data_IF_682432900979
#
_entry.id   IF_682432900979
#
_cell.length_a   1.000
_cell.length_b   1.000
_cell.length_c   1.000
_cell.angle_alpha   90.00
_cell.angle_beta   90.00
_cell.angle_gamma   90.00
#
_symmetry.space_group_name_H-M   'P 1'
#
loop_
_entity.id
_entity.type
_entity.pdbx_description
1 polymer ?
#
# COMPACT_ATOMS: atom_id res chain seq x y z
N UNK A 1 27.72 -4.45 -16.71
CA UNK A 1 25.93 -4.46 -16.25
C UNK A 1 26.47 -4.69 -14.83
N UNK A 2 26.30 -3.92 -13.91
CA UNK A 2 26.04 -4.45 -12.98
C UNK A 2 24.52 -4.50 -12.61
N UNK A 3 24.98 -6.21 -11.68
CA UNK A 3 23.73 -6.72 -11.15
C UNK A 3 23.35 -5.68 -9.98
N UNK A 4 21.79 -5.33 -9.82
CA UNK A 4 21.61 -4.46 -8.26
C UNK A 4 21.52 -6.56 -7.25
N UNK A 5 22.89 -5.67 -6.89
CA UNK A 5 23.10 -6.38 -5.42
C UNK A 5 22.27 -5.99 -4.24
N UNK A 6 21.28 -6.90 -4.21
CA UNK A 6 20.40 -6.53 -2.76
C UNK A 6 18.98 -7.65 -2.78
N UNK A 7 18.70 -6.89 -1.72
CA UNK A 7 17.27 -8.28 -1.35
C UNK A 7 16.06 -7.54 -1.21
N UNK A 8 14.70 -8.51 -1.69
CA UNK A 8 13.60 -7.78 -1.50
C UNK A 8 12.99 -8.26 -0.78
N UNK A 9 11.90 -7.87 -0.43
CA UNK A 9 10.28 -8.21 0.75
C UNK A 9 9.08 -8.49 -0.54
N UNK A 10 8.26 -8.86 -0.72
CA UNK A 10 7.19 -8.96 -1.34
C UNK A 10 6.30 -8.73 -0.03
N UNK A 11 5.28 -7.91 -0.63
CA UNK A 11 4.44 -6.98 -0.02
C UNK A 11 3.34 -7.84 -0.43
N UNK A 12 2.21 -7.96 0.70
CA UNK A 12 0.44 -8.30 0.57
C UNK A 12 -0.07 -7.51 1.80
N UNK A 13 -1.06 -6.58 1.04
CA UNK A 13 -1.40 -5.26 2.77
C UNK A 13 -2.85 -6.27 2.35
N UNK A 14 -3.14 -6.24 3.89
CA UNK A 14 -4.53 -6.44 4.48
C UNK A 14 -5.36 -5.78 3.63
N UNK A 15 -5.13 -4.65 3.14
CA UNK A 15 -6.72 -3.73 2.38
C UNK A 15 -6.78 -4.44 1.08
N UNK A 16 -5.93 -5.39 0.50
CA UNK A 16 -5.62 -6.16 -0.98
C UNK A 16 -7.07 -7.07 -0.77
N UNK A 17 -7.15 -7.26 0.93
CA UNK A 17 -8.07 -9.09 0.72
C UNK A 17 -9.59 -8.38 1.25
N UNK A 18 -9.41 -7.09 1.82
CA UNK A 18 -10.70 -6.14 2.25
C UNK A 18 -11.41 -6.13 0.81
N UNK A 19 -10.58 -5.60 0.06
CA UNK A 19 -11.47 -5.21 -1.10
C UNK A 19 -11.87 -6.10 -2.43
N UNK A 20 -10.74 -7.11 -2.47
CA UNK A 20 -11.09 -8.34 -3.18
C UNK A 20 -12.25 -9.07 -3.30
N UNK A 21 -13.75 -8.70 -1.81
CA UNK A 21 -14.47 -9.75 -2.25
C UNK A 21 -15.61 -8.46 -2.77
N UNK A 22 -14.98 -7.16 -2.60
CA UNK A 22 -16.15 -5.72 -2.86
C UNK A 22 -15.53 -5.85 -4.32
N UNK A 23 -15.06 -6.08 -5.27
CA UNK A 23 -14.89 -5.99 -6.43
C UNK A 23 -16.44 -6.95 -7.44
N UNK A 24 -16.95 -5.55 -7.93
CA UNK A 24 -17.99 -6.21 -8.92
C UNK A 24 -17.60 -6.53 -10.21
N UNK A 25 -16.59 -6.03 -10.55
CA UNK A 25 -16.10 -6.64 -12.15
C UNK A 25 -15.06 -8.48 -12.02
N UNK A 26 -15.13 -8.51 -13.21
CA UNK A 26 -14.83 -9.97 -13.20
C UNK A 26 -13.14 -9.77 -13.02
N UNK A 27 -12.56 -10.59 -12.25
CA UNK A 27 -11.14 -10.17 -11.73
C UNK A 27 -10.05 -11.00 -12.91
N UNK A 28 -10.23 -11.54 -13.59
CA UNK A 28 -9.77 -11.86 -15.15
C UNK A 28 -9.47 -10.36 -15.57
N UNK A 29 -10.50 -9.54 -16.10
CA UNK A 29 -9.98 -7.96 -16.59
C UNK A 29 -9.41 -6.92 -15.90
N UNK A 30 -8.71 -6.18 -16.56
CA UNK A 30 -7.71 -5.41 -16.01
C UNK A 30 -9.04 -4.27 -15.78
N UNK A 31 -9.09 -3.55 -14.34
CA UNK A 31 -9.85 -2.42 -14.08
C UNK A 31 -9.20 -1.71 -13.33
N UNK A 32 -9.49 -0.26 -13.10
CA UNK A 32 -8.60 0.58 -12.25
C UNK A 32 -10.12 1.33 -11.43
N UNK A 33 -9.89 1.57 -10.08
CA UNK A 33 -10.78 2.58 -9.24
C UNK A 33 -10.22 3.04 -7.88
N UNK A 34 -10.75 3.41 -6.84
CA UNK A 34 -9.98 4.56 -5.50
C UNK A 34 -10.89 3.57 -4.38
N UNK A 35 -9.99 3.16 -3.66
CA UNK A 35 -10.15 2.75 -2.03
C UNK A 35 -10.62 4.09 -1.71
N UNK A 36 -11.37 4.14 -0.79
CA UNK A 36 -11.57 5.54 -0.11
C UNK A 36 -11.34 4.78 1.52
N UNK A 37 -9.97 5.06 2.19
CA UNK A 37 -9.76 4.97 3.78
C UNK A 37 -10.22 5.97 4.68
N UNK A 38 -10.76 5.45 6.40
CA UNK A 38 -10.51 6.50 7.00
C UNK A 38 -8.69 6.52 7.78
N UNK A 39 -8.55 7.64 7.92
CA UNK A 39 -7.18 8.01 8.57
C UNK A 39 -7.75 7.99 9.98
N UNK A 40 -7.39 6.93 10.75
CA UNK A 40 -7.58 7.49 12.30
C UNK A 40 -6.16 8.33 12.72
N UNK A 41 -6.56 8.45 13.74
CA UNK A 41 -5.27 9.63 15.11
C UNK A 41 -3.85 9.11 15.22
N UNK A 42 -3.75 8.00 14.80
CA UNK A 42 -2.33 7.34 14.30
C UNK A 42 -1.37 7.61 12.95
N UNK A 43 -2.30 7.67 12.06
CA UNK A 43 -1.96 7.94 10.98
C UNK A 43 -2.61 6.37 10.20
N UNK A 44 -3.12 5.70 10.56
CA UNK A 44 -3.33 3.81 10.04
C UNK A 44 -4.64 4.47 9.06
N UNK A 45 -4.70 3.87 7.86
CA UNK A 45 -6.07 4.03 6.90
C UNK A 45 -6.48 2.55 6.86
N UNK A 46 -8.05 2.77 7.33
CA UNK A 46 -8.81 1.73 7.62
C UNK A 46 -9.86 1.51 6.28
N UNK A 47 -10.10 0.48 5.92
CA UNK A 47 -11.07 0.19 4.89
C UNK A 47 -12.41 1.03 5.05
N UNK A 48 -13.12 2.02 3.89
CA UNK A 48 -14.29 2.19 3.78
C UNK A 48 -15.48 1.85 3.02
N UNK A 49 -14.78 2.30 1.81
CA UNK A 49 -15.68 1.66 0.58
C UNK A 49 -14.66 1.82 -0.99
N UNK A 50 -15.07 1.54 -1.39
CA UNK A 50 -15.00 1.22 -3.22
C UNK A 50 -15.14 1.92 -4.21
N UNK A 51 -15.48 2.74 -5.10
CA UNK A 51 -15.59 3.87 -5.89
C UNK A 51 -15.06 3.87 -7.16
N UNK A 52 -15.55 4.17 -8.17
CA UNK A 52 -15.26 4.26 -9.78
C UNK A 52 -14.01 5.15 -9.98
N UNK A 53 -14.91 6.65 -9.37
CA UNK A 53 -13.93 7.55 -9.90
C UNK A 53 -13.57 8.38 -8.56
N UNK A 54 -12.65 9.44 -8.99
CA UNK A 54 -11.59 10.18 -7.77
C UNK A 54 -12.94 10.62 -7.16
N UNK A 55 -13.92 10.43 -5.89
CA UNK A 55 -14.85 11.27 -5.30
C UNK A 55 -14.13 12.99 -4.81
N UNK A 56 -14.63 13.84 -4.26
CA UNK A 56 -14.69 14.63 -3.61
C UNK A 56 -14.25 14.01 -2.27
N UNK A 57 -13.56 13.95 -1.43
CA UNK A 57 -13.36 13.86 0.01
C UNK A 57 -14.23 14.37 1.08
N UNK A 58 -15.27 13.50 1.16
CA UNK A 58 -16.28 14.50 2.17
C UNK A 58 -15.72 14.62 3.71
N UNK A 59 -14.81 13.83 4.33
CA UNK A 59 -14.47 14.58 5.57
C UNK A 59 -12.49 14.10 5.30
N UNK A 60 -12.38 15.86 5.67
CA UNK A 60 -10.48 15.69 6.23
C UNK A 60 -10.16 14.33 6.64
N UNK A 61 -10.24 13.45 7.02
CA UNK A 61 -9.85 12.32 7.85
C UNK A 61 -9.89 10.94 6.71
N UNK A 62 -10.83 11.06 5.81
CA UNK A 62 -10.55 9.81 4.29
C UNK A 62 -9.32 10.61 3.31
N UNK A 63 -9.17 9.45 2.69
CA UNK A 63 -8.10 9.37 1.56
C UNK A 63 -8.68 8.37 0.54
N UNK A 64 -8.69 9.47 -0.50
CA UNK A 64 -9.14 7.97 -1.52
C UNK A 64 -7.77 7.52 -2.60
N UNK A 65 -7.30 6.58 -2.45
CA UNK A 65 -6.38 6.24 -2.92
C UNK A 65 -6.47 4.76 -4.35
N UNK A 66 -6.10 5.11 -5.54
CA UNK A 66 -6.04 4.60 -6.68
C UNK A 66 -5.19 3.09 -5.98
N UNK A 67 -5.88 2.41 -6.99
CA UNK A 67 -5.81 0.65 -7.27
C UNK A 67 -5.97 0.50 -8.79
N UNK A 68 -5.59 -0.66 -8.98
CA UNK A 68 -5.41 -1.33 -10.27
C UNK A 68 -5.47 -2.71 -10.27
N UNK A 69 -6.24 -3.75 -10.90
CA UNK A 69 -6.17 -4.85 -10.81
C UNK A 69 -5.82 -5.27 -12.18
N UNK A 70 -4.76 -5.82 -11.97
CA UNK A 70 -4.37 -6.80 -13.29
C UNK A 70 -3.75 -8.23 -12.83
N UNK A 71 -4.69 -9.06 -14.20
CA UNK A 71 -3.87 -10.41 -13.81
C UNK A 71 -4.85 -11.16 -12.71
N UNK A 72 -6.33 -10.93 -11.73
CA UNK A 72 -6.58 -11.10 -11.22
C UNK A 72 -5.86 -10.14 -9.78
N UNK A 73 -5.36 -9.39 -9.21
CA UNK A 73 -4.50 -9.08 -8.06
C UNK A 73 -4.35 -7.52 -7.98
N UNK A 74 -4.97 -7.15 -7.06
CA UNK A 74 -4.94 -5.85 -6.68
C UNK A 74 -3.85 -5.56 -6.59
N UNK A 75 -3.22 -4.21 -6.97
CA UNK A 75 -2.20 -3.58 -6.75
C UNK A 75 -1.91 -2.24 -6.23
N UNK A 76 -1.04 -1.78 -5.39
CA UNK A 76 -1.21 -0.84 -4.45
C UNK A 76 0.30 -0.20 -4.94
N UNK A 77 0.60 0.94 -5.63
CA UNK A 77 2.02 1.30 -5.70
C UNK A 77 3.10 0.52 -6.05
N UNK A 78 3.41 -0.34 -5.17
CA UNK A 78 4.44 -1.12 -5.55
C UNK A 78 3.62 -2.68 -4.57
N UNK A 79 4.38 -4.09 -5.11
CA UNK A 79 4.24 -5.19 -4.53
C UNK A 79 5.21 -5.68 -4.24
N UNK A 80 6.48 -5.03 -3.95
CA UNK A 80 7.76 -5.50 -3.56
C UNK A 80 8.36 -4.11 -2.87
N UNK A 81 9.40 -4.25 -1.26
CA UNK A 81 10.42 -3.31 -1.39
C UNK A 81 12.09 -4.10 -1.36
N UNK A 82 12.45 -3.02 -1.86
CA UNK A 82 14.06 -3.56 -2.23
C UNK A 82 14.85 -2.67 -1.06
N UNK A 83 16.02 -3.46 -0.34
CA UNK A 83 16.73 -3.18 0.63
C UNK A 83 18.13 -4.08 -0.01
N UNK A 84 19.12 -3.38 0.75
CA UNK A 84 20.85 -3.83 0.73
C UNK A 84 20.53 -4.97 1.09
N UNK A 85 21.47 -5.74 0.72
CA UNK A 85 21.68 -7.61 1.54
C UNK A 85 21.80 -7.38 3.21
N UNK A 86 21.61 -8.71 3.65
CA UNK A 86 22.09 -8.17 5.30
C UNK A 86 20.78 -7.69 6.13
N UNK A 87 19.68 -7.40 5.32
CA UNK A 87 18.41 -6.37 6.34
C UNK A 87 17.50 -6.98 6.22
N UNK A 88 17.39 -8.41 5.89
CA UNK A 88 15.91 -9.13 5.55
C UNK A 88 15.40 -9.36 6.95
N UNK A 89 16.05 -9.38 8.52
CA UNK A 89 15.79 -9.48 9.66
C UNK A 89 15.37 -8.44 10.09
N UNK A 90 15.43 -7.28 10.04
CA UNK A 90 15.17 -5.65 10.00
C UNK A 90 13.93 -5.55 9.26
N UNK A 91 14.00 -5.65 7.95
CA UNK A 91 12.23 -5.35 6.92
C UNK A 91 11.27 -6.64 7.43
N UNK A 92 11.72 -7.69 7.84
CA UNK A 92 10.65 -8.77 8.30
C UNK A 92 9.83 -8.06 9.64
N UNK A 93 10.22 -7.05 10.43
CA UNK A 93 9.54 -7.06 11.08
C UNK A 93 8.58 -5.93 10.87
N UNK A 94 8.09 -5.64 9.46
CA UNK A 94 7.08 -4.39 8.79
C UNK A 94 5.66 -4.87 9.52
N UNK A 95 5.35 -4.16 9.95
CA UNK A 95 3.57 -4.09 10.09
C UNK A 95 2.46 -3.15 8.78
N UNK A 96 3.58 -2.48 8.67
CA UNK A 96 2.27 -1.46 7.95
C UNK A 96 3.43 -0.64 6.80
N UNK A 97 2.74 0.01 5.93
CA UNK A 97 3.35 0.82 4.83
C UNK A 97 2.87 1.76 5.27
N UNK A 98 4.23 2.60 5.15
CA UNK A 98 4.28 4.43 5.07
C UNK A 98 4.12 4.93 3.27
N UNK A 99 2.88 5.46 3.03
CA UNK A 99 2.57 5.88 2.01
C UNK A 99 2.45 7.69 1.86
N UNK A 100 3.28 8.14 0.56
CA UNK A 100 2.66 9.21 -0.11
C UNK A 100 1.23 9.00 -0.70
N UNK A 101 0.09 9.96 -1.01
CA UNK A 101 -0.88 9.83 -1.50
C UNK A 101 -0.72 11.08 -2.50
N UNK A 102 -0.70 10.83 -3.75
CA UNK A 102 -0.38 12.61 -4.42
C UNK A 102 -2.18 12.67 -4.68
N UNK A 103 -2.54 14.33 -4.96
CA UNK A 103 -3.57 14.88 -5.08
C UNK A 103 -5.12 13.59 -5.84
N UNK A 104 -4.46 13.02 -7.20
CA UNK A 104 -4.92 12.27 -7.94
C UNK A 104 -5.52 11.08 -7.48
N UNK A 105 -5.06 10.45 -6.26
CA UNK A 105 -4.94 9.15 -5.61
C UNK A 105 -3.59 8.41 -6.03
N UNK A 106 -2.85 8.68 -7.02
CA UNK A 106 -1.43 7.96 -6.78
C UNK A 106 -0.70 7.56 -5.35
N UNK A 107 -0.53 6.37 -5.13
CA UNK A 107 0.37 6.33 -4.22
C UNK A 107 1.97 5.70 -4.29
N UNK A 108 3.38 6.61 -3.28
CA UNK A 108 4.03 5.85 -3.40
C UNK A 108 4.64 5.26 -1.95
N UNK A 109 4.84 4.05 -1.71
CA UNK A 109 5.71 3.50 -1.00
C UNK A 109 6.99 4.14 -0.54
N UNK A 110 6.81 4.86 0.77
CA UNK A 110 7.90 5.71 0.90
C UNK A 110 8.88 4.58 2.34
N UNK A 111 7.98 4.12 2.58
CA UNK A 111 8.94 2.91 3.91
C UNK A 111 8.15 1.96 4.57
N UNK A 112 8.76 1.26 5.14
CA UNK A 112 7.93 -0.04 6.08
C UNK A 112 7.96 0.91 7.46
N UNK A 113 7.16 0.09 8.35
CA UNK A 113 7.05 0.60 9.88
C UNK A 113 6.79 -0.25 10.55
N UNK A 114 7.33 -0.86 11.71
CA UNK A 114 7.78 -2.12 12.53
C UNK A 114 6.08 -1.81 12.93
N UNK A 115 6.15 -2.82 14.55
CA UNK A 115 5.31 -2.44 15.63
C UNK A 115 5.47 -1.02 16.10
N UNK A 116 4.71 -0.56 16.87
CA UNK A 116 4.44 1.07 17.74
C UNK A 116 4.76 2.30 16.43
N UNK A 117 4.62 1.83 15.02
CA UNK A 117 5.08 2.56 14.04
C UNK A 117 6.58 3.10 13.95
N UNK A 118 7.20 2.63 13.71
CA UNK A 118 8.67 2.84 14.24
C UNK A 118 9.27 2.43 12.50
N UNK A 119 9.57 3.72 12.26
CA UNK A 119 10.43 3.50 10.67
C UNK A 119 11.36 2.60 10.76
N UNK A 120 11.39 1.62 9.97
CA UNK A 120 12.72 0.61 9.83
C UNK A 120 13.82 1.10 9.32
N UNK A 121 13.99 1.81 8.13
CA UNK A 121 15.06 2.43 7.43
C UNK A 121 15.56 3.26 8.64
N UNK A 122 15.20 3.99 9.22
CA UNK A 122 15.78 4.37 10.51
C UNK A 122 16.46 3.66 12.02
N UNK A 123 15.88 2.69 12.12
CA UNK A 123 16.35 1.56 13.20
C UNK A 123 17.88 0.93 12.91
N UNK A 124 19.03 1.65 14.12
CA UNK A 124 19.99 0.97 13.53
C UNK A 124 20.12 0.07 14.60
N UNK A 125 20.38 -1.52 13.81
CA UNK A 125 20.50 -2.60 14.78
C UNK A 125 22.04 -2.25 15.48
#
# INVERSE_FOLDING_TARGET
RSLMQGDYMALRFKLEQDITPQLTHDKTQNADGYVVVNVNAQGIGEFVQLQDNLANVVNPQQIAMRYRVREGKIKFATNAFFFEEGKSDLYAQARYGEFKVAANGELLLKDLRGENLVVLSKTRL
#
